data_IF_226131734174
#
_entry.id   IF_226131734174
#
_cell.length_a   1.000
_cell.length_b   1.000
_cell.length_c   1.000
_cell.angle_alpha   90.00
_cell.angle_beta   90.00
_cell.angle_gamma   90.00
#
_symmetry.space_group_name_H-M   'P 1'
#
loop_
_entity.id
_entity.type
_entity.pdbx_description
1 polymer ?
#
# COMPACT_ATOMS: atom_id res chain seq x y z
N UNK A 1 -4.61 6.97 18.32
CA UNK A 1 -5.74 7.49 16.97
C UNK A 1 -5.19 7.62 16.02
N UNK A 2 -5.95 6.87 15.12
CA UNK A 2 -5.28 6.58 13.94
C UNK A 2 -6.09 7.96 13.22
N UNK A 3 -5.75 8.82 12.38
CA UNK A 3 -6.16 10.21 11.93
C UNK A 3 -5.47 9.96 10.46
N UNK A 4 -5.93 11.09 10.29
CA UNK A 4 -5.93 11.53 8.13
C UNK A 4 -4.49 11.50 8.02
N UNK A 5 -3.77 12.75 8.93
CA UNK A 5 -2.52 12.40 8.41
C UNK A 5 -1.59 10.78 8.50
N UNK A 6 -2.28 9.72 9.17
CA UNK A 6 -1.42 8.38 9.38
C UNK A 6 -1.81 7.73 8.03
N UNK A 7 -2.82 8.02 7.60
CA UNK A 7 -3.43 6.73 6.34
C UNK A 7 -2.87 7.64 4.88
N UNK A 8 -2.56 9.44 5.08
CA UNK A 8 -2.26 10.00 3.93
C UNK A 8 -0.56 8.99 3.95
N UNK A 9 0.33 8.84 5.12
CA UNK A 9 1.55 8.29 5.32
C UNK A 9 1.92 6.94 4.46
N UNK A 10 0.38 6.28 4.77
CA UNK A 10 0.73 4.79 4.47
C UNK A 10 0.08 4.84 2.91
N UNK A 11 -0.18 6.15 2.25
CA UNK A 11 -0.90 5.83 0.82
C UNK A 11 0.51 6.47 0.23
N UNK A 12 1.20 7.30 0.88
CA UNK A 12 2.28 7.94 0.24
C UNK A 12 3.19 7.16 0.36
N UNK A 13 3.56 6.23 1.34
CA UNK A 13 4.57 5.06 1.30
C UNK A 13 4.22 4.08 0.51
N UNK A 14 3.00 3.44 0.43
CA UNK A 14 2.64 2.75 -0.76
C UNK A 14 3.09 3.21 -2.04
N UNK A 15 3.00 4.50 -2.31
CA UNK A 15 3.24 5.19 -4.06
C UNK A 15 4.64 5.28 -3.99
N UNK A 16 5.53 5.74 -3.07
CA UNK A 16 6.83 5.46 -3.01
C UNK A 16 7.32 3.85 -2.80
N UNK A 17 6.95 3.04 -1.89
CA UNK A 17 7.27 1.31 -2.50
C UNK A 17 6.92 1.38 -4.09
N UNK A 18 5.87 1.37 -4.67
CA UNK A 18 5.53 0.86 -6.08
C UNK A 18 6.58 1.92 -7.03
N UNK A 19 6.88 2.92 -6.77
CA UNK A 19 7.63 4.18 -7.44
C UNK A 19 9.64 3.03 -7.84
N UNK A 20 9.81 3.22 -6.60
CA UNK A 20 10.95 2.57 -6.08
C UNK A 20 11.07 1.02 -6.78
N UNK A 21 10.23 0.07 -6.72
CA UNK A 21 9.68 -1.01 -7.87
C UNK A 21 10.07 -0.68 -9.14
N UNK A 22 9.30 -0.08 -9.64
CA UNK A 22 9.79 0.44 -11.08
C UNK A 22 10.51 0.92 -11.60
N UNK A 23 11.30 1.60 -10.62
CA UNK A 23 12.42 2.19 -10.81
C UNK A 23 13.97 0.74 -10.56
N UNK A 24 13.52 -0.08 -9.84
CA UNK A 24 14.76 -1.25 -9.92
C UNK A 24 14.20 -2.02 -10.86
N UNK A 25 13.17 -2.06 -11.09
CA UNK A 25 12.62 -3.10 -12.59
C UNK A 25 12.31 -2.46 -13.65
N UNK A 26 13.10 -1.43 -14.36
CA UNK A 26 12.43 -0.95 -15.37
C UNK A 26 12.14 -1.79 -16.60
N UNK A 27 12.20 -3.08 -16.81
CA UNK A 27 12.29 -3.69 -18.06
C UNK A 27 10.37 -3.81 -18.03
N UNK A 28 9.13 -4.35 -17.03
CA UNK A 28 8.00 -4.82 -16.77
C UNK A 28 7.43 -3.67 -17.81
N UNK A 29 6.44 -4.64 -18.21
CA UNK A 29 5.34 -4.65 -19.16
C UNK A 29 4.17 -5.14 -19.29
N UNK A 30 4.24 -6.53 -18.76
CA UNK A 30 2.66 -7.50 -18.54
C UNK A 30 1.93 -6.69 -16.73
N UNK A 31 1.33 -5.61 -16.87
CA UNK A 31 0.43 -5.43 -16.12
C UNK A 31 -0.76 -5.46 -16.10
N UNK A 32 -1.21 -6.74 -16.86
CA UNK A 32 -2.49 -7.58 -16.72
C UNK A 32 -2.76 -8.73 -16.18
N UNK A 33 -1.18 -9.60 -16.01
CA UNK A 33 -0.78 -10.79 -15.84
C UNK A 33 -0.30 -10.78 -15.02
N UNK A 34 0.57 -9.45 -14.91
CA UNK A 34 2.04 -9.73 -13.95
C UNK A 34 3.11 -10.73 -14.19
N UNK A 35 3.26 -11.25 -15.24
CA UNK A 35 3.94 -12.37 -15.78
C UNK A 35 5.34 -12.29 -15.90
N UNK A 36 5.98 -10.96 -16.39
CA UNK A 36 7.18 -10.53 -16.18
C UNK A 36 7.42 -10.02 -14.98
N UNK A 37 7.13 -9.74 -13.88
CA UNK A 37 7.40 -9.65 -12.36
C UNK A 37 7.99 -9.99 -11.80
N UNK A 38 8.89 -10.13 -11.55
CA UNK A 38 9.92 -10.88 -10.71
C UNK A 38 8.81 -11.36 -9.01
N UNK A 39 9.22 -12.59 -8.93
CA UNK A 39 8.19 -13.36 -7.83
C UNK A 39 8.75 -12.66 -6.53
N UNK A 40 10.07 -12.28 -6.00
CA UNK A 40 10.68 -11.95 -4.86
C UNK A 40 11.92 -10.88 -4.87
N UNK A 41 12.14 -10.14 -4.38
CA UNK A 41 13.35 -9.26 -4.80
C UNK A 41 13.37 -8.11 -3.32
N UNK A 42 14.18 -7.20 -3.46
CA UNK A 42 14.47 -5.86 -2.49
C UNK A 42 14.11 -4.45 -3.30
N UNK A 43 13.48 -3.44 -2.60
CA UNK A 43 13.87 -2.21 -2.96
C UNK A 43 14.17 -1.16 -1.79
N UNK A 44 14.80 -0.01 -2.34
CA UNK A 44 14.88 1.01 -1.47
C UNK A 44 14.00 2.24 -1.33
N UNK A 45 13.35 2.23 -0.09
CA UNK A 45 12.69 3.73 0.08
C UNK A 45 13.32 4.25 1.52
N UNK A 46 13.77 5.82 1.54
CA UNK A 46 14.20 6.25 2.65
C UNK A 46 15.68 6.00 3.24
N UNK A 47 16.57 5.44 2.39
CA UNK A 47 17.34 4.11 2.80
C UNK A 47 17.00 3.18 3.90
N UNK A 48 16.03 2.75 3.82
CA UNK A 48 14.95 1.47 4.29
C UNK A 48 15.13 0.29 3.11
N UNK A 49 15.68 -0.63 3.39
CA UNK A 49 15.83 -1.86 2.29
C UNK A 49 14.22 -2.37 2.86
N UNK A 50 13.90 -3.02 2.05
CA UNK A 50 12.40 -3.16 1.79
C UNK A 50 12.33 -4.43 1.00
N UNK A 51 12.08 -5.85 1.58
CA UNK A 51 12.03 -7.22 0.66
C UNK A 51 10.60 -6.99 0.28
N UNK A 52 10.35 -7.78 -1.01
CA UNK A 52 9.02 -7.95 -0.98
C UNK A 52 8.62 -9.52 -2.07
N UNK A 53 7.57 -9.29 -1.76
CA UNK A 53 6.76 -10.97 -2.41
C UNK A 53 5.25 -10.74 -3.52
N UNK A 54 5.72 -10.73 -5.10
CA UNK A 54 4.60 -10.85 -5.70
C UNK A 54 3.59 -12.34 -5.19
N UNK A 55 2.27 -11.25 -5.08
CA UNK A 55 1.18 -12.82 -4.86
C UNK A 55 0.20 -12.26 -6.30
N UNK A 56 -0.86 -13.38 -6.76
CA UNK A 56 -1.84 -13.08 -7.41
C UNK A 56 -1.58 -11.91 -8.47
N UNK A 57 -2.34 -10.73 -8.39
CA UNK A 57 -1.89 -9.10 -8.74
C UNK A 57 -1.74 -8.10 -8.29
N UNK A 58 -1.00 -8.51 -7.62
CA UNK A 58 -0.46 -7.54 -6.25
C UNK A 58 1.23 -8.07 -5.73
N UNK A 59 1.40 -7.12 -4.72
CA UNK A 59 3.08 -6.97 -4.45
C UNK A 59 3.02 -6.70 -2.72
N UNK A 60 3.40 -7.78 -1.88
CA UNK A 60 3.90 -7.49 -0.81
C UNK A 60 5.03 -7.22 -0.11
N UNK A 61 4.88 -5.84 0.05
CA UNK A 61 6.11 -5.16 0.79
C UNK A 61 6.34 -5.24 2.21
N UNK A 62 7.61 -5.62 2.50
CA UNK A 62 8.06 -5.68 4.19
C UNK A 62 9.08 -5.78 4.46
N UNK A 63 9.22 -4.62 5.33
CA UNK A 63 10.45 -4.58 6.65
C UNK A 63 10.06 -5.30 7.50
N UNK A 64 11.50 -5.48 8.40
CA UNK A 64 11.94 -5.80 9.14
C UNK A 64 13.31 -5.60 9.51
N UNK A 65 13.57 -4.46 10.25
CA UNK A 65 14.52 -4.12 10.60
C UNK A 65 14.73 -3.84 12.38
N UNK A 66 15.52 -3.77 13.13
CA UNK A 66 15.77 -3.30 14.72
C UNK A 66 14.69 -2.17 14.92
N UNK A 67 14.33 -1.21 13.93
CA UNK A 67 13.94 0.00 14.08
C UNK A 67 12.46 -0.07 13.56
N UNK A 68 11.80 -1.10 12.82
CA UNK A 68 10.96 -0.88 11.94
C UNK A 68 10.36 -2.27 11.81
N UNK A 69 9.03 -2.59 11.92
CA UNK A 69 8.36 -3.87 11.16
C UNK A 69 7.15 -3.50 10.58
N UNK A 70 7.03 -3.68 9.79
CA UNK A 70 5.78 -2.97 8.68
C UNK A 70 5.63 -4.09 7.36
N UNK A 71 4.39 -4.33 7.03
CA UNK A 71 4.00 -4.64 5.94
C UNK A 71 2.91 -3.59 5.25
N UNK A 72 3.22 -3.78 3.87
CA UNK A 72 2.81 -2.51 2.71
C UNK A 72 2.15 -3.85 1.63
N UNK A 73 0.97 -3.90 1.36
CA UNK A 73 0.37 -4.64 0.53
C UNK A 73 -0.66 -4.03 -0.69
N UNK A 74 0.25 -4.13 -1.80
CA UNK A 74 -0.35 -3.35 -2.99
C UNK A 74 -1.65 -4.36 -4.03
N UNK A 75 -2.39 -4.47 -4.06
CA UNK A 75 -3.35 -5.34 -4.62
C UNK A 75 -3.82 -4.98 -6.00
N UNK A 76 -3.41 -3.54 -6.33
CA UNK A 76 -3.47 -2.95 -7.78
C UNK A 76 -2.24 -2.01 -7.94
N UNK A 77 -1.45 -2.97 -8.92
CA UNK A 77 -0.22 -2.02 -9.45
C UNK A 77 -0.42 -1.21 -10.10
N UNK A 78 -0.99 -1.07 -10.89
CA UNK A 78 -1.59 -0.10 -12.06
C UNK A 78 -2.10 1.40 -10.62
N UNK A 79 -2.78 1.17 -9.85
CA UNK A 79 -3.38 2.40 -8.93
C UNK A 79 -3.03 2.23 -7.74
N UNK A 80 -1.35 2.61 -7.51
CA UNK A 80 -0.94 2.81 -6.13
C UNK A 80 -1.80 3.75 -4.69
N UNK A 81 -3.03 4.35 -5.40
CA UNK A 81 -3.19 4.81 -4.12
C UNK A 81 -5.14 4.58 -3.87
N UNK A 82 -4.90 3.50 -4.05
CA UNK A 82 -6.45 2.60 -3.99
C UNK A 82 -5.70 1.52 -2.35
N UNK A 83 -6.36 2.04 -1.52
CA UNK A 83 -6.31 1.02 -0.30
C UNK A 83 -8.01 0.53 -0.09
N UNK A 84 -7.43 -0.41 1.04
CA UNK A 84 -8.69 -0.86 1.49
C UNK A 84 -8.39 -1.21 2.91
N UNK A 85 -9.26 -1.35 3.65
CA UNK A 85 -9.57 -1.31 5.23
C UNK A 85 -8.38 -2.55 5.59
N UNK A 86 -8.85 -4.18 4.99
CA UNK A 86 -8.14 -5.18 5.15
C UNK A 86 -6.54 -4.57 5.12
N UNK A 87 -6.20 -3.99 4.46
CA UNK A 87 -4.39 -3.89 4.16
C UNK A 87 -3.88 -2.43 5.27
N UNK A 88 -5.42 -1.75 5.48
CA UNK A 88 -4.93 -1.17 6.08
C UNK A 88 -5.07 -1.52 8.07
N UNK A 89 -5.55 -2.67 8.24
CA UNK A 89 -5.72 -3.49 9.35
C UNK A 89 -4.08 -3.89 9.51
N UNK A 90 -3.39 -4.72 8.27
CA UNK A 90 -2.06 -5.09 8.30
C UNK A 90 -1.46 -4.13 8.94
N UNK A 91 -1.32 -3.22 8.25
CA UNK A 91 -0.50 -2.38 8.33
C UNK A 91 -0.54 -1.36 9.88
N UNK A 92 -1.74 -0.94 10.42
CA UNK A 92 -2.41 -0.75 11.27
C UNK A 92 -2.56 -1.86 12.46
N UNK A 93 -1.72 -2.59 13.03
CA UNK A 93 -2.36 -3.90 14.03
C UNK A 93 -2.60 -3.28 14.78
N UNK A 94 -2.83 -2.45 15.37
CA UNK A 94 -3.30 -1.96 16.61
C UNK A 94 -4.77 -1.31 16.69
N UNK A 95 -5.77 -1.25 15.50
CA UNK A 95 -6.62 -0.92 15.26
C UNK A 95 -7.23 -2.11 14.69
N UNK A 96 -9.39 -2.16 14.75
CA UNK A 96 -9.93 -2.88 14.21
C UNK A 96 -10.63 -2.16 12.60
N UNK A 97 -10.82 -2.72 12.21
CA UNK A 97 -11.78 -2.71 10.65
C UNK A 97 -12.94 -1.51 11.33
N UNK A 98 -13.79 -1.28 12.30
CA UNK A 98 -14.48 -0.50 12.33
C UNK A 98 -13.89 1.08 12.32
N UNK A 99 -12.82 1.10 13.29
CA UNK A 99 -11.98 2.41 13.89
C UNK A 99 -11.74 2.72 12.47
N UNK A 100 -11.33 1.86 11.56
CA UNK A 100 -10.13 2.28 10.48
C UNK A 100 -11.06 2.85 9.50
N UNK A 101 -12.41 2.03 9.18
CA UNK A 101 -13.82 2.37 8.23
C UNK A 101 -14.10 3.85 8.77
N UNK A 102 -14.18 4.28 10.18
CA UNK A 102 -14.51 5.45 10.80
C UNK A 102 -13.86 6.60 10.25
N UNK A 103 -12.91 6.18 10.32
CA UNK A 103 -11.41 7.97 9.84
C UNK A 103 -11.60 7.44 8.09
N UNK A 104 -11.77 6.41 7.52
CA UNK A 104 -11.88 6.50 5.67
C UNK A 104 -13.29 7.23 5.80
N UNK A 105 -14.05 7.01 6.39
CA UNK A 105 -15.11 7.81 5.83
C UNK A 105 -15.67 8.85 6.11
N UNK A 106 -14.93 9.03 7.57
CA UNK A 106 -14.75 11.01 7.59
C UNK A 106 -13.85 11.98 6.50
N UNK A 107 -12.84 11.27 6.10
CA UNK A 107 -11.97 11.61 4.81
C UNK A 107 -12.74 11.74 3.44
N UNK A 108 -13.98 10.85 3.59
CA UNK A 108 -14.65 10.72 2.18
C UNK A 108 -15.24 11.92 2.59
N UNK A 109 -15.96 12.40 3.48
CA UNK A 109 -16.97 13.96 3.72
C UNK A 109 -16.38 14.55 3.59
N UNK A 110 -15.01 14.57 3.83
CA UNK A 110 -14.35 15.77 4.24
C UNK A 110 -14.08 16.09 2.53
N UNK A 111 -14.03 15.16 1.64
CA UNK A 111 -13.44 15.29 0.14
C UNK A 111 -12.10 14.59 0.30
N UNK A 112 -11.16 14.39 0.51
CA UNK A 112 -10.16 13.44 0.22
C UNK A 112 -9.47 12.38 -0.40
N UNK A 113 -11.23 11.55 0.61
CA UNK A 113 -11.11 10.33 -0.22
C UNK A 113 -12.07 10.50 -1.39
N UNK A 114 -12.03 9.43 -2.31
CA UNK A 114 -13.32 9.13 -3.10
C UNK A 114 -13.55 7.16 -2.45
N UNK A 115 -14.61 7.24 -2.09
CA UNK A 115 -15.21 5.69 -2.07
C UNK A 115 -15.10 5.03 -2.95
N UNK A 116 -14.59 4.18 -3.55
CA UNK A 116 -14.65 3.14 -4.46
C UNK A 116 -15.40 2.08 -4.30
N UNK A 117 -15.50 1.27 -3.33
CA UNK A 117 -16.66 -0.09 -3.06
C UNK A 117 -16.78 0.09 -1.75
N UNK A 118 -17.45 -0.70 -0.76
CA UNK A 118 -17.68 -0.92 0.71
C UNK A 118 -16.35 -0.50 1.41
N UNK A 119 -15.34 -1.55 0.82
CA UNK A 119 -13.89 -1.70 1.42
C UNK A 119 -12.78 -0.79 0.69
N UNK A 120 -13.33 -0.37 -0.44
CA UNK A 120 -12.19 0.39 -1.03
C UNK A 120 -12.34 1.69 -1.53
N UNK A 121 -11.13 2.33 -1.46
CA UNK A 121 -11.04 3.95 -0.79
C UNK A 121 -9.49 4.63 -2.10
N UNK A 122 -9.89 5.39 -2.80
CA UNK A 122 -9.43 6.21 -3.27
C UNK A 122 -8.41 7.58 -3.29
N UNK A 123 -7.43 7.68 -2.78
CA UNK A 123 -7.29 9.47 -2.66
C UNK A 123 -7.68 10.43 -4.08
N UNK A 124 -7.99 11.15 -3.92
CA UNK A 124 -8.50 12.11 -5.03
C UNK A 124 -6.79 13.27 -5.19
#
# INVERSE_FOLDING_TARGET
MMNEREIISFISLQEMLMKAFFIAYPSLKDFDFLLDFPKKGTVFVNNDEWGFVKHGKGIRFLINSDQKEAVVDVNNVKNPKLIDIWRLSQYFSSYDDHEIKGVLDGMVESGILQKISEKQYELI
#
